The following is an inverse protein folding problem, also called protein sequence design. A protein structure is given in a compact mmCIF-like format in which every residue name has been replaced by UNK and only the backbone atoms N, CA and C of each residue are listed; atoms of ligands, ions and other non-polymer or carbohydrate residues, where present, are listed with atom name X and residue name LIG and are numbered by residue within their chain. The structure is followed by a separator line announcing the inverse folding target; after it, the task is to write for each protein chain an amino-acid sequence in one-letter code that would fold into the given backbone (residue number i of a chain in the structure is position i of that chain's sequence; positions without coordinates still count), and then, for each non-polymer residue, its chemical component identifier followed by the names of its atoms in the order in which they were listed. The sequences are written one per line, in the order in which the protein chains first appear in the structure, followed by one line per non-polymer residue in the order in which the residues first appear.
data_IF_047479040484
#
_entry.id   IF_047479040484
#
_cell.length_a   1.000
_cell.length_b   1.000
_cell.length_c   1.000
_cell.angle_alpha   90.00
_cell.angle_beta   90.00
_cell.angle_gamma   90.00
#
_symmetry.space_group_name_H-M   'P 1'
#
loop_
_entity.id
_entity.type
_entity.pdbx_description
1 polymer ?
#
# COMPACT_ATOMS: atom_id res chain seq x y z
N UNK A 1 -21.23 -7.97 18.11
CA UNK A 1 -21.08 -6.29 17.60
C UNK A 1 -20.70 -6.65 15.93
N UNK A 2 -20.98 -6.73 14.85
CA UNK A 2 -20.64 -6.85 13.81
C UNK A 2 -19.38 -5.99 13.24
N UNK A 3 -18.32 -5.57 12.55
CA UNK A 3 -17.68 -4.86 12.66
C UNK A 3 -18.21 -4.28 11.38
N UNK A 4 -18.90 -2.92 11.23
CA UNK A 4 -19.46 -3.21 10.17
C UNK A 4 -18.37 -1.91 9.17
N UNK A 5 -18.13 -2.63 8.42
CA UNK A 5 -17.37 -2.00 7.51
C UNK A 5 -18.03 -0.56 7.04
N UNK A 6 -17.21 0.66 6.86
CA UNK A 6 -18.13 1.73 6.73
C UNK A 6 -17.48 1.79 5.03
N UNK A 7 -17.38 1.06 4.62
CA UNK A 7 -16.23 1.66 3.54
C UNK A 7 -16.87 0.61 2.44
N UNK A 8 -16.63 0.57 0.92
CA UNK A 8 -16.90 -0.75 -0.05
C UNK A 8 -16.20 -1.55 -0.42
N UNK A 9 -16.02 -2.63 -0.75
CA UNK A 9 -14.77 -3.18 -1.71
C UNK A 9 -14.27 -3.18 -2.60
N UNK A 10 -15.00 -1.85 -3.16
CA UNK A 10 -14.22 -0.85 -4.24
C UNK A 10 -13.37 -0.10 -3.59
N UNK A 11 -13.94 0.61 -2.48
CA UNK A 11 -13.38 1.99 -1.98
C UNK A 11 -12.13 1.56 -1.37
N UNK A 12 -12.31 0.37 -1.23
CA UNK A 12 -11.09 -0.74 -0.35
C UNK A 12 -9.88 -0.79 -1.54
N UNK A 13 -10.47 -1.24 -2.21
CA UNK A 13 -9.29 -1.79 -3.27
C UNK A 13 -8.45 -0.79 -4.17
N UNK A 14 -9.85 0.71 -4.26
CA UNK A 14 -9.34 1.57 -5.21
C UNK A 14 -7.82 2.54 -4.07
N UNK A 15 -8.53 2.71 -2.73
CA UNK A 15 -7.55 3.06 -1.60
C UNK A 15 -6.25 2.25 -2.04
N UNK A 16 -6.36 0.90 -1.73
CA UNK A 16 -5.00 0.29 -2.00
C UNK A 16 -3.76 0.70 -3.37
N UNK A 17 -4.47 0.36 -4.23
CA UNK A 17 -3.85 1.04 -5.47
C UNK A 17 -3.32 1.98 -5.41
N UNK A 18 -4.06 3.60 -4.83
CA UNK A 18 -3.51 4.88 -4.94
C UNK A 18 -2.36 4.39 -3.64
N UNK A 19 -2.12 3.42 -2.46
CA UNK A 19 -1.05 3.65 -1.60
C UNK A 19 -0.05 3.09 -2.47
N UNK A 20 -0.38 1.93 -3.46
CA UNK A 20 0.75 1.20 -4.12
C UNK A 20 1.30 2.50 -4.85
N UNK A 21 0.68 2.88 -5.85
CA UNK A 21 1.34 3.70 -6.71
C UNK A 21 1.75 4.93 -5.72
N UNK A 22 1.65 5.83 -5.02
CA UNK A 22 2.43 6.29 -4.02
C UNK A 22 3.29 5.99 -3.45
N UNK A 23 3.36 4.89 -2.87
CA UNK A 23 4.86 4.05 -2.30
C UNK A 23 5.84 3.76 -3.90
N UNK A 24 5.31 3.65 -4.73
CA UNK A 24 6.11 3.27 -5.56
C UNK A 24 6.72 4.58 -6.53
N UNK A 25 5.99 5.66 -6.50
CA UNK A 25 6.75 6.93 -6.98
C UNK A 25 7.27 7.64 -5.67
N UNK A 26 7.36 7.10 -4.45
CA UNK A 26 8.14 7.82 -3.47
C UNK A 26 9.88 6.96 -3.22
N UNK A 27 9.17 5.36 -3.85
CA UNK A 27 10.97 5.07 -3.81
C UNK A 27 11.29 5.15 -5.54
N UNK A 28 10.80 5.43 -6.25
CA UNK A 28 11.32 5.92 -7.24
C UNK A 28 12.03 7.61 -7.10
N UNK A 29 11.56 8.30 -6.57
CA UNK A 29 12.37 9.80 -6.40
C UNK A 29 13.37 9.31 -5.38
N UNK A 30 13.21 8.68 -4.71
CA UNK A 30 14.25 8.25 -3.69
C UNK A 30 15.68 7.96 -4.41
N UNK A 31 15.82 6.33 -4.88
CA UNK A 31 16.57 6.08 -5.67
C UNK A 31 17.31 7.28 -6.60
N UNK A 32 16.35 8.11 -7.29
CA UNK A 32 16.77 8.98 -8.33
C UNK A 32 17.77 10.47 -7.44
N UNK A 33 17.47 10.21 -6.42
CA UNK A 33 17.87 11.47 -5.33
C UNK A 33 19.40 10.65 -4.73
N UNK A 34 19.43 9.63 -4.62
CA UNK A 34 20.36 9.05 -4.21
C UNK A 34 21.38 8.97 -5.03
N UNK A 35 21.16 8.22 -6.20
CA UNK A 35 22.16 8.46 -7.15
C UNK A 35 22.43 9.49 -7.83
N UNK A 36 21.76 10.88 -7.25
CA UNK A 36 22.53 11.86 -7.81
C UNK A 36 23.63 12.63 -7.11
N UNK A 37 22.89 12.51 -5.55
CA UNK A 37 24.23 12.35 -4.65
C UNK A 37 25.30 11.69 -4.84
N UNK A 38 25.36 10.48 -5.40
CA UNK A 38 26.41 9.67 -5.38
C UNK A 38 27.30 10.10 -6.22
N UNK A 39 26.61 10.62 -7.53
CA UNK A 39 27.35 11.13 -8.47
C UNK A 39 27.82 12.37 -8.46
N UNK A 40 27.80 13.58 -7.66
CA UNK A 40 28.31 14.61 -7.16
C UNK A 40 29.38 14.30 -6.32
N UNK A 41 29.12 13.49 -5.91
CA UNK A 41 30.08 12.61 -4.46
C UNK A 41 31.39 12.33 -5.10
N UNK A 42 32.44 12.52 -4.61
CA UNK A 42 33.65 11.94 -5.19
C UNK A 42 34.56 12.71 -6.51
N UNK A 43 33.55 13.25 -7.08
CA UNK A 43 34.08 14.18 -8.77
C UNK A 43 34.02 15.43 -8.50
N UNK A 44 32.71 15.98 -7.78
CA UNK A 44 33.01 17.51 -7.56
C UNK A 44 33.15 17.61 -6.04
N UNK A 45 32.74 17.18 -5.29
CA UNK A 45 32.74 17.28 -4.21
C UNK A 45 33.17 16.04 -2.97
N UNK A 46 34.09 16.36 -2.28
CA UNK A 46 35.26 15.71 -1.32
C UNK A 46 35.12 15.87 -0.07
N UNK A 47 35.38 15.26 0.72
CA UNK A 47 35.56 15.59 2.42
C UNK A 47 34.15 14.91 3.03
N UNK A 48 34.43 14.99 4.68
CA UNK A 48 33.35 14.30 5.47
C UNK A 48 32.11 15.22 5.38
N UNK A 49 32.14 15.94 5.50
CA UNK A 49 30.24 16.42 4.84
C UNK A 49 29.58 15.76 3.98
N UNK A 50 30.53 15.32 2.54
CA UNK A 50 30.46 14.52 1.78
C UNK A 50 29.76 13.54 2.30
N UNK A 51 30.54 12.59 3.20
CA UNK A 51 30.84 11.60 3.37
C UNK A 51 29.34 11.51 4.32
N UNK A 52 29.06 11.70 5.12
CA UNK A 52 27.85 12.45 5.78
C UNK A 52 26.71 12.46 4.68
N UNK A 53 26.64 13.34 3.74
CA UNK A 53 25.78 13.31 3.15
C UNK A 53 24.87 12.01 2.14
N UNK A 54 26.11 11.37 1.93
CA UNK A 54 26.02 9.71 1.87
C UNK A 54 25.58 8.92 2.19
N UNK A 55 25.78 8.74 3.82
CA UNK A 55 25.20 8.34 4.95
C UNK A 55 23.79 8.19 4.84
N UNK A 56 23.46 9.62 4.61
CA UNK A 56 21.99 10.30 4.83
C UNK A 56 21.01 9.53 3.87
N UNK A 57 21.31 9.64 2.61
CA UNK A 57 20.67 9.26 1.94
C UNK A 57 20.62 7.54 1.49
N UNK A 58 21.55 6.98 2.00
CA UNK A 58 21.58 5.44 1.79
C UNK A 58 20.39 4.98 3.29
N UNK A 59 20.82 5.95 4.03
CA UNK A 59 19.73 5.54 5.12
C UNK A 59 18.01 6.19 5.11
N UNK A 60 17.98 7.01 3.86
CA UNK A 60 16.90 7.32 3.57
C UNK A 60 15.85 6.18 2.30
N UNK A 61 16.97 5.84 2.07
CA UNK A 61 17.08 4.60 0.87
C UNK A 61 16.26 3.16 1.84
N UNK A 62 17.12 3.00 2.95
CA UNK A 62 17.17 1.94 3.89
C UNK A 62 15.52 2.21 4.05
N UNK A 63 15.19 3.32 4.80
CA UNK A 63 13.83 3.67 5.74
C UNK A 63 12.36 3.58 4.53
N UNK A 64 12.46 4.09 2.84
CA UNK A 64 11.57 4.06 2.23
C UNK A 64 11.89 3.01 1.58
N UNK A 65 12.71 1.69 1.65
CA UNK A 65 12.68 0.20 1.28
C UNK A 65 11.56 -0.42 2.34
N UNK A 66 11.69 0.29 3.60
CA UNK A 66 10.70 -0.29 4.52
C UNK A 66 9.38 -0.41 4.72
N UNK A 67 9.33 1.13 4.29
CA UNK A 67 7.90 1.73 4.25
C UNK A 67 7.42 1.64 2.79
N UNK A 68 7.50 1.55 1.71
CA UNK A 68 7.61 0.26 0.62
C UNK A 68 6.61 -0.83 0.83
N UNK A 69 7.54 -1.78 1.56
CA UNK A 69 6.95 -2.72 2.18
C UNK A 69 5.91 -3.32 3.22
N UNK A 70 5.86 -2.06 4.32
CA UNK A 70 4.68 -2.17 4.70
C UNK A 70 3.63 -1.73 3.80
N UNK A 71 3.65 -0.84 3.07
CA UNK A 71 2.15 -0.47 2.58
C UNK A 71 1.89 -1.70 1.39
N UNK A 72 2.89 -2.25 0.78
CA UNK A 72 2.65 -3.75 -0.07
C UNK A 72 1.83 -4.87 0.72
N UNK A 73 2.05 -4.91 1.85
CA UNK A 73 1.68 -5.81 3.44
C UNK A 73 0.21 -4.96 3.46
N UNK A 74 0.24 -3.17 3.85
CA UNK A 74 -1.40 -3.15 3.98
C UNK A 74 -2.30 -3.04 2.40
N UNK A 75 -1.82 -3.21 1.45
CA UNK A 75 -2.26 -3.16 0.37
C UNK A 75 -3.21 -4.55 0.15
N UNK A 76 -1.89 -5.79 0.37
CA UNK A 76 -2.56 -6.90 0.46
C UNK A 76 -3.60 -6.92 1.36
N UNK A 77 -3.74 -6.72 3.00
CA UNK A 77 -5.10 -6.88 3.94
C UNK A 77 -5.82 -6.05 3.41
N UNK A 78 -5.76 -4.80 2.60
CA UNK A 78 -7.20 -4.33 2.30
C UNK A 78 -7.77 -5.21 0.94
N UNK A 79 -7.27 -5.88 0.21
CA UNK A 79 -7.53 -6.49 -0.92
C UNK A 79 -8.15 -7.43 -0.25
N UNK A 80 -7.65 -8.60 0.81
CA UNK A 80 -7.99 -9.72 1.54
C UNK A 80 -9.31 -9.24 2.38
N UNK A 81 -9.44 -7.86 2.93
CA UNK A 81 -10.62 -7.85 3.21
C UNK A 81 -11.84 -7.82 2.72
N UNK A 82 -11.49 -6.65 1.13
CA UNK A 82 -12.37 -6.40 0.37
C UNK A 82 -13.00 -7.73 -0.24
N UNK A 83 -12.20 -8.56 -0.81
CA UNK A 83 -12.91 -10.33 -0.91
C UNK A 83 -13.37 -10.91 0.03
N UNK A 84 -13.32 -11.06 1.46
CA UNK A 84 -14.11 -11.55 2.42
C UNK A 84 -15.03 -10.87 2.48
N UNK A 85 -15.33 -9.42 2.33
CA UNK A 85 -16.89 -8.91 2.70
C UNK A 85 -17.43 -9.19 1.07
N UNK A 86 -16.78 -9.40 0.09
CA UNK A 86 -17.52 -9.45 -1.36
C UNK A 86 -18.18 -11.04 -1.49
N UNK A 87 -17.77 -12.02 -1.09
CA UNK A 87 -17.88 -13.19 -0.53
C UNK A 87 -19.01 -14.15 0.55
N UNK A 88 -18.77 -13.15 1.65
CA UNK A 88 -19.93 -13.01 2.38
C UNK A 88 -20.99 -12.33 2.01
N UNK A 89 -21.50 -11.39 1.37
CA UNK A 89 -22.39 -10.53 0.70
C UNK A 89 -23.20 -11.29 0.02
N UNK A 90 -21.93 -12.49 -1.26
CA UNK A 90 -23.01 -13.15 -2.22
C UNK A 90 -23.46 -14.66 -1.32
N UNK A 91 -22.75 -14.88 -0.45
CA UNK A 91 -23.61 -16.04 0.66
C UNK A 91 -24.61 -15.68 1.11
N UNK A 92 -24.88 -14.54 1.56
CA UNK A 92 -26.19 -14.14 2.40
C UNK A 92 -26.75 -13.87 1.31
N UNK A 93 -26.70 -13.12 0.06
CA UNK A 93 -27.59 -13.34 -0.72
C UNK A 93 -28.08 -14.82 -1.72
N UNK A 94 -27.63 -15.75 -1.91
CA UNK A 94 -27.89 -17.06 -2.05
C UNK A 94 -28.46 -17.43 -0.89
N UNK A 95 -28.15 -17.37 0.34
CA UNK A 95 -28.72 -17.99 1.58
C UNK A 95 -30.24 -17.48 1.56
N UNK A 96 -30.55 -15.77 1.05
CA UNK A 96 -31.49 -15.05 1.33
C UNK A 96 -32.37 -15.75 -0.05
N UNK A 97 -31.97 -16.17 -0.53
CA UNK A 97 -32.80 -16.30 -2.04
C UNK A 97 -33.72 -17.90 -1.92
N UNK A 98 -32.91 -18.71 -1.01
CA UNK A 98 -33.64 -19.99 -0.70
C UNK A 98 -35.12 -19.96 0.79
N UNK A 99 -34.95 -18.80 0.69
CA UNK A 99 -36.05 -18.67 2.27
C UNK A 99 -37.21 -18.32 1.18
N UNK A 100 -38.31 -18.87 1.45
CA UNK A 100 -39.64 -18.89 0.44
C UNK A 100 -40.09 -17.60 0.84
N UNK A 101 -40.48 -16.59 -0.53
CA UNK A 101 -40.71 -15.47 -0.37
C UNK A 101 -42.52 -14.85 -0.15
N UNK A 102 -42.98 -16.16 -0.27
CA UNK A 102 -44.55 -16.03 -0.17
C UNK A 102 -44.94 -17.47 0.69
N UNK A 103 -45.42 -17.37 2.13
CA UNK A 103 -45.75 -18.26 2.73
C UNK A 103 -46.33 -18.78 3.41
N UNK A 104 -47.90 -17.64 2.83
CA UNK A 104 -49.29 -17.85 2.89
C UNK A 104 -49.73 -17.68 1.39
N UNK A 105 -50.84 -18.65 1.20
CA UNK A 105 -51.16 -18.58 -0.17
C UNK A 105 -52.85 -18.42 0.11
#
# INVERSE_FOLDING_TARGET
MANVIRVTPEELKTTAARFESKAQEMKTQTQQMTELVMSLTGRIWSGEAQLEYNNRFKGLEDDIMKLHKMIEEHVEHLNIIANEYQTTENTNKETASTLASDVIV
#
